data_IF_690354362814
#
_entry.id   IF_690354362814
#
_cell.length_a   1.000
_cell.length_b   1.000
_cell.length_c   1.000
_cell.angle_alpha   90.00
_cell.angle_beta   90.00
_cell.angle_gamma   90.00
#
_symmetry.space_group_name_H-M   'P 1'
#
loop_
_entity.id
_entity.type
_entity.pdbx_description
1 polymer ?
#
# COMPACT_ATOMS: atom_id res chain seq x y z
N UNK A 1 32.82 -29.88 -11.92
CA UNK A 1 31.52 -29.38 -11.46
C UNK A 1 31.27 -27.97 -11.78
N UNK A 2 30.27 -27.36 -12.79
CA UNK A 2 30.08 -26.11 -12.68
C UNK A 2 29.54 -25.81 -11.51
N UNK A 3 30.23 -24.91 -11.00
CA UNK A 3 29.56 -24.05 -10.04
C UNK A 3 28.63 -23.11 -10.58
N UNK A 4 27.23 -23.92 -10.16
CA UNK A 4 26.21 -22.49 -10.23
C UNK A 4 25.96 -21.23 -9.27
N UNK A 5 26.16 -20.53 -10.55
CA UNK A 5 25.77 -18.70 -10.01
C UNK A 5 24.28 -18.47 -8.84
N UNK A 6 24.73 -18.34 -7.67
CA UNK A 6 23.73 -18.30 -6.85
C UNK A 6 22.44 -17.05 -7.31
N UNK A 7 21.37 -17.59 -7.02
CA UNK A 7 20.07 -16.80 -7.59
C UNK A 7 20.07 -15.85 -6.41
N UNK A 8 20.17 -14.39 -6.09
CA UNK A 8 19.83 -13.27 -5.05
C UNK A 8 18.14 -12.95 -5.41
N UNK A 9 17.69 -12.70 -4.45
CA UNK A 9 16.23 -12.48 -4.38
C UNK A 9 16.01 -11.12 -3.16
N UNK A 10 15.40 -10.14 -3.95
CA UNK A 10 15.00 -8.97 -3.18
C UNK A 10 13.66 -8.49 -3.60
N UNK A 11 12.80 -8.52 -2.65
CA UNK A 11 11.55 -7.99 -2.44
C UNK A 11 11.43 -6.67 -1.83
N UNK A 12 10.17 -5.70 -1.88
CA UNK A 12 9.74 -4.59 -1.32
C UNK A 12 9.09 -5.55 0.35
N UNK A 13 9.24 -4.64 0.84
CA UNK A 13 8.04 -5.72 2.89
C UNK A 13 7.49 -5.04 2.63
N UNK A 14 7.20 -3.76 2.34
CA UNK A 14 5.37 -3.37 2.46
C UNK A 14 5.22 -1.54 1.68
N UNK A 15 5.32 -0.94 3.17
CA UNK A 15 5.13 0.54 2.83
C UNK A 15 5.80 1.26 1.70
N UNK A 16 4.83 1.97 0.96
CA UNK A 16 5.42 2.94 -0.17
C UNK A 16 5.09 4.41 0.52
N UNK A 17 5.40 5.44 -0.26
CA UNK A 17 5.22 6.46 -0.14
C UNK A 17 4.01 6.72 -0.61
N UNK A 18 3.02 7.38 0.54
CA UNK A 18 1.64 7.93 0.61
C UNK A 18 1.39 8.84 -0.76
N UNK A 19 0.59 8.28 -2.11
CA UNK A 19 0.85 9.32 -2.34
C UNK A 19 -0.36 10.56 -2.10
N UNK A 20 -0.18 11.72 -2.45
CA UNK A 20 -0.94 13.02 -1.74
C UNK A 20 -2.63 12.36 -2.19
N UNK A 21 -3.22 12.24 -2.94
CA UNK A 21 -4.73 11.77 -3.18
C UNK A 21 -4.77 11.17 -2.48
N UNK A 22 -4.39 9.94 -1.62
CA UNK A 22 -4.58 9.37 -0.44
C UNK A 22 -4.61 10.22 0.94
N UNK A 23 -3.61 11.04 1.16
CA UNK A 23 -3.71 11.77 1.97
C UNK A 23 -4.76 12.95 2.17
N UNK A 24 -5.08 13.41 1.08
CA UNK A 24 -6.11 14.36 0.99
C UNK A 24 -7.25 13.77 0.90
N UNK A 25 -7.86 12.53 0.85
CA UNK A 25 -8.96 11.41 1.04
C UNK A 25 -9.24 11.14 2.31
N UNK A 26 -8.14 10.70 2.59
CA UNK A 26 -7.88 10.56 4.10
C UNK A 26 -8.17 10.93 5.34
N UNK A 27 -7.65 12.66 5.03
CA UNK A 27 -7.97 13.98 6.14
C UNK A 27 -9.58 14.29 5.73
N UNK A 28 -9.71 14.09 4.19
CA UNK A 28 -11.46 14.43 3.96
C UNK A 28 -12.42 13.20 4.52
N UNK A 29 -11.86 12.08 5.36
CA UNK A 29 -12.89 10.88 5.34
C UNK A 29 -12.39 11.11 7.58
N UNK A 30 -11.50 11.23 7.91
CA UNK A 30 -10.96 10.97 9.02
C UNK A 30 -11.01 12.53 9.93
N UNK A 31 -10.84 13.31 9.50
CA UNK A 31 -11.00 14.59 10.00
C UNK A 31 -11.73 15.87 9.32
N UNK A 32 -11.93 15.91 8.35
CA UNK A 32 -13.09 16.65 7.83
C UNK A 32 -14.60 16.30 7.85
N UNK A 33 -14.87 14.43 7.80
CA UNK A 33 -15.87 14.27 7.61
C UNK A 33 -16.89 14.40 5.87
N UNK A 34 -16.22 14.99 5.04
CA UNK A 34 -16.49 15.39 3.64
C UNK A 34 -16.84 14.06 3.11
N UNK A 35 -16.14 13.14 2.86
CA UNK A 35 -16.42 12.31 2.33
C UNK A 35 -16.67 10.84 3.29
N UNK A 36 -17.47 9.82 2.52
CA UNK A 36 -18.13 8.52 3.15
C UNK A 36 -17.19 7.58 2.71
N UNK A 37 -17.10 6.25 3.64
CA UNK A 37 -16.32 5.36 3.27
C UNK A 37 -15.66 4.44 2.53
N UNK A 38 -17.37 4.57 1.63
CA UNK A 38 -16.78 4.10 -0.10
C UNK A 38 -16.21 4.52 -0.83
N UNK A 39 -16.46 6.44 -0.86
CA UNK A 39 -15.59 6.97 -1.34
C UNK A 39 -14.29 7.05 -1.41
N UNK A 40 -13.72 6.80 -0.06
CA UNK A 40 -12.41 6.62 0.77
C UNK A 40 -12.02 5.12 -0.27
N UNK A 41 -12.48 4.36 0.00
CA UNK A 41 -12.31 2.70 -0.56
C UNK A 41 -11.95 2.75 -2.19
N UNK A 42 -12.66 3.61 -2.42
CA UNK A 42 -12.72 3.71 -4.29
C UNK A 42 -11.14 4.52 -4.29
N UNK A 43 -10.90 5.54 -3.76
CA UNK A 43 -9.84 5.97 -3.69
C UNK A 43 -8.29 5.38 -3.76
N UNK A 44 -8.43 4.86 -2.62
CA UNK A 44 -7.34 4.23 -2.10
C UNK A 44 -7.05 2.88 -3.55
N UNK A 45 -8.43 2.17 -3.46
CA UNK A 45 -8.21 1.05 -4.53
C UNK A 45 -7.58 1.78 -5.71
N UNK A 46 -8.00 2.61 -6.20
CA UNK A 46 -7.43 3.04 -7.50
C UNK A 46 -5.83 3.59 -7.22
N UNK A 47 -5.29 4.09 -6.02
CA UNK A 47 -4.28 4.10 -5.53
C UNK A 47 -3.55 3.15 -5.74
N UNK A 48 -4.10 1.83 -5.12
CA UNK A 48 -3.21 0.25 -4.71
C UNK A 48 -3.31 -0.16 -5.98
N UNK A 49 -4.00 0.17 -7.00
CA UNK A 49 -4.10 -0.49 -8.37
C UNK A 49 -2.63 -0.08 -9.07
N UNK A 50 -2.35 1.54 -8.81
CA UNK A 50 -1.42 2.30 -9.62
C UNK A 50 0.09 1.51 -9.34
N UNK A 51 0.05 1.55 -7.64
CA UNK A 51 1.44 1.21 -6.84
C UNK A 51 1.66 -0.36 -7.11
N UNK A 52 0.76 -1.20 -7.81
CA UNK A 52 0.85 -2.53 -8.43
C UNK A 52 1.37 -2.41 -9.08
N UNK A 53 0.75 -1.45 -10.55
CA UNK A 53 1.51 -1.62 -12.00
C UNK A 53 3.11 -0.55 -11.49
N UNK A 54 3.27 0.07 -10.91
CA UNK A 54 4.44 0.72 -10.64
C UNK A 54 5.30 -0.78 -10.47
N UNK A 55 5.25 -1.54 -9.33
CA UNK A 55 6.26 -2.42 -9.04
C UNK A 55 6.05 -3.22 -9.77
N UNK A 56 5.41 -4.09 -10.78
CA UNK A 56 5.21 -4.51 -11.83
C UNK A 56 6.34 -4.06 -12.99
N UNK A 57 6.16 -2.97 -13.53
CA UNK A 57 7.10 -2.34 -14.27
C UNK A 57 8.50 -2.06 -13.55
N UNK A 58 8.55 -1.89 -12.26
CA UNK A 58 9.71 -2.16 -11.88
C UNK A 58 10.94 -3.34 -11.95
N UNK A 59 9.85 -4.46 -12.23
CA UNK A 59 10.60 -6.04 -12.68
C UNK A 59 10.11 -6.58 -10.95
N UNK A 60 9.46 -6.35 -9.90
CA UNK A 60 9.45 -6.95 -8.71
C UNK A 60 8.34 -8.32 -8.88
N UNK A 61 8.88 -9.26 -8.63
CA UNK A 61 7.35 -10.48 -8.50
C UNK A 61 7.05 -10.27 -7.48
N UNK A 62 7.10 -10.04 -6.25
CA UNK A 62 6.11 -9.77 -5.26
C UNK A 62 5.93 -8.75 -4.95
N UNK A 63 4.65 -7.99 -4.84
CA UNK A 63 4.09 -6.80 -4.85
C UNK A 63 3.34 -6.70 -3.48
N UNK A 64 3.11 -5.48 -3.13
CA UNK A 64 2.80 -4.76 -2.20
C UNK A 64 1.56 -3.76 -2.28
N UNK A 65 0.55 -3.68 -1.53
CA UNK A 65 -0.77 -2.61 -1.82
C UNK A 65 0.03 -1.32 -1.15
N UNK A 66 1.30 -1.10 -0.97
CA UNK A 66 1.68 0.35 -0.41
C UNK A 66 1.58 0.46 0.73
N UNK A 67 0.77 -0.11 1.46
CA UNK A 67 0.09 0.22 2.68
C UNK A 67 -0.45 1.24 3.02
N UNK A 68 -1.57 1.82 2.06
CA UNK A 68 -1.95 2.65 2.21
C UNK A 68 -3.36 2.96 2.74
N UNK A 69 -3.90 1.92 2.94
CA UNK A 69 -5.28 2.44 4.32
C UNK A 69 -4.65 1.99 5.52
N UNK A 70 -3.90 1.90 5.92
CA UNK A 70 -3.16 1.49 7.35
C UNK A 70 -2.67 3.14 7.99
N UNK A 71 -2.73 3.36 9.25
CA UNK A 71 -2.34 4.68 10.14
C UNK A 71 -0.83 4.08 10.09
N UNK A 72 -0.84 3.22 10.83
CA UNK A 72 -0.02 2.26 11.58
C UNK A 72 -0.16 0.53 11.71
N UNK A 73 0.74 -0.28 11.39
CA UNK A 73 0.50 -1.39 11.30
C UNK A 73 -0.44 -2.15 12.40
N UNK A 74 0.76 -1.47 13.93
CA UNK A 74 0.13 -2.55 15.20
C UNK A 74 -1.34 -2.02 15.86
N UNK A 75 -1.17 -0.48 15.72
CA UNK A 75 -2.22 0.12 16.17
C UNK A 75 -4.04 -0.21 15.22
N UNK A 76 -3.02 -0.35 13.72
CA UNK A 76 -4.83 -0.69 13.26
C UNK A 76 -4.94 -2.19 13.15
N UNK A 77 -3.98 -2.67 13.44
CA UNK A 77 -4.94 -4.02 13.86
C UNK A 77 -4.94 -4.59 15.45
N UNK A 78 -4.04 -3.80 16.19
CA UNK A 78 -4.84 -3.94 17.60
C UNK A 78 -6.30 -3.51 17.38
N UNK A 79 -6.43 -2.26 16.96
CA UNK A 79 -8.08 -1.73 17.04
C UNK A 79 -8.81 -2.84 16.14
N UNK A 80 -8.87 -3.56 15.55
CA UNK A 80 -9.68 -4.80 15.16
C UNK A 80 -9.78 -6.08 15.58
N UNK A 81 -9.15 -6.34 17.15
CA UNK A 81 -9.26 -7.66 17.64
C UNK A 81 -10.49 -7.56 19.15
N UNK A 82 -11.32 -6.12 19.21
CA UNK A 82 -12.09 -5.86 19.96
C UNK A 82 -13.75 -5.72 19.27
#
# INVERSE_FOLDING_TARGET
MQKRKPIFRADHVGSLLRPAVIKDARKAYFEDGTIGAEKLSRIEDAAIRQAVDIQQAAGLKAVTDGEYRRSFWHYDFLGHLT
#
